data_IF_662926968157
#
_entry.id   IF_662926968157
#
_cell.length_a   1.000
_cell.length_b   1.000
_cell.length_c   1.000
_cell.angle_alpha   90.00
_cell.angle_beta   90.00
_cell.angle_gamma   90.00
#
_symmetry.space_group_name_H-M   'P 1'
#
loop_
_entity.id
_entity.type
_entity.pdbx_description
1 polymer ?
#
# COMPACT_ATOMS: atom_id res chain seq x y z
N UNK A 1 22.54 -15.90 -15.20
CA UNK A 1 22.35 -14.91 -14.24
C UNK A 1 20.78 -14.91 -13.58
N UNK A 2 20.73 -14.64 -12.44
CA UNK A 2 19.10 -15.61 -11.95
C UNK A 2 17.80 -14.59 -11.84
N UNK A 3 17.58 -14.88 -13.13
CA UNK A 3 16.81 -14.14 -13.26
C UNK A 3 15.19 -14.61 -12.64
N UNK A 4 14.66 -13.57 -11.78
CA UNK A 4 13.52 -13.68 -10.59
C UNK A 4 12.30 -12.95 -10.98
N UNK A 5 11.11 -13.93 -10.91
CA UNK A 5 9.36 -13.15 -10.60
C UNK A 5 9.76 -12.60 -9.62
N UNK A 6 8.79 -11.40 -9.64
CA UNK A 6 8.02 -10.11 -8.85
C UNK A 6 8.17 -10.79 -7.32
N UNK A 7 7.50 -11.96 -7.06
CA UNK A 7 6.92 -12.39 -6.13
C UNK A 7 8.64 -12.66 -5.28
N UNK A 8 9.48 -13.12 -5.95
CA UNK A 8 11.03 -13.89 -5.66
C UNK A 8 11.66 -12.78 -5.09
N UNK A 9 11.32 -11.28 -5.94
CA UNK A 9 12.38 -10.01 -5.69
C UNK A 9 11.73 -9.71 -4.08
N UNK A 10 10.55 -10.04 -4.20
CA UNK A 10 9.74 -9.18 -2.66
C UNK A 10 10.21 -10.21 -1.60
N UNK A 11 10.59 -11.23 -1.68
CA UNK A 11 10.49 -12.15 -0.34
C UNK A 11 12.11 -12.04 0.00
N UNK A 12 12.86 -11.91 -1.54
CA UNK A 12 14.61 -11.41 -0.63
C UNK A 12 14.85 -9.83 -0.25
N UNK A 13 14.20 -8.91 -1.04
CA UNK A 13 13.77 -7.47 0.00
C UNK A 13 13.26 -8.06 1.60
N UNK A 14 12.74 -8.69 1.83
CA UNK A 14 11.95 -8.89 3.18
C UNK A 14 12.47 -10.17 4.10
N UNK A 15 13.46 -10.58 3.30
CA UNK A 15 14.72 -11.72 4.50
C UNK A 15 15.79 -10.84 4.95
N UNK A 16 16.36 -9.65 3.77
CA UNK A 16 17.24 -9.23 4.21
C UNK A 16 16.98 -7.85 4.93
N UNK A 17 15.57 -7.42 4.73
CA UNK A 17 15.39 -6.11 5.88
C UNK A 17 14.82 -6.24 6.94
N UNK A 18 14.39 -6.07 8.37
CA UNK A 18 14.41 -5.94 9.57
C UNK A 18 12.44 -5.16 9.35
N UNK A 19 11.55 -5.45 8.64
CA UNK A 19 10.85 -5.01 8.17
C UNK A 19 9.59 -4.95 9.48
N UNK A 20 8.42 -4.40 9.74
CA UNK A 20 7.58 -4.32 10.63
C UNK A 20 6.37 -5.66 10.06
N UNK A 21 5.72 -6.37 10.65
CA UNK A 21 4.91 -7.18 10.20
C UNK A 21 3.58 -6.47 8.93
N UNK A 22 3.18 -5.42 9.36
CA UNK A 22 2.14 -4.58 9.03
C UNK A 22 2.83 -4.18 7.20
N UNK A 23 4.04 -3.27 7.13
CA UNK A 23 4.50 -3.00 6.32
C UNK A 23 4.95 -4.42 4.91
N UNK A 24 5.75 -5.50 5.91
CA UNK A 24 5.59 -6.84 5.29
C UNK A 24 4.19 -7.20 4.28
N UNK A 25 3.04 -6.99 4.91
CA UNK A 25 1.47 -6.98 4.03
C UNK A 25 1.49 -6.10 2.99
N UNK A 26 2.01 -4.85 2.73
CA UNK A 26 2.01 -3.79 1.86
C UNK A 26 2.75 -4.37 0.69
N UNK A 27 3.85 -4.66 1.02
CA UNK A 27 4.91 -5.28 -0.16
C UNK A 27 4.14 -6.62 -0.80
N UNK A 28 3.68 -7.22 -0.13
CA UNK A 28 2.80 -8.15 -0.80
C UNK A 28 1.28 -8.34 -1.15
N UNK A 29 1.03 -7.42 -0.62
CA UNK A 29 -0.83 -6.47 -1.55
C UNK A 29 0.30 -6.05 -2.74
N UNK A 30 1.15 -4.94 -2.72
CA UNK A 30 1.28 -4.55 -4.04
C UNK A 30 2.20 -5.79 -5.03
N UNK A 31 2.65 -6.58 -4.59
CA UNK A 31 3.56 -7.64 -5.60
C UNK A 31 2.15 -8.81 -5.89
N UNK A 32 1.10 -8.93 -4.98
CA UNK A 32 -0.09 -9.81 -5.77
C UNK A 32 -0.84 -8.78 -6.87
N UNK A 33 -0.99 -7.73 -6.58
CA UNK A 33 -1.05 -7.00 -7.21
C UNK A 33 -1.02 -6.34 -8.55
N UNK A 34 0.31 -6.79 -8.94
CA UNK A 34 1.27 -6.42 -9.89
C UNK A 34 0.97 -8.05 -10.72
N UNK A 35 1.00 -8.70 -9.67
CA UNK A 35 0.93 -10.96 -10.39
C UNK A 35 -0.34 -10.92 -11.04
N UNK A 36 -1.26 -10.29 -10.51
CA UNK A 36 -3.15 -10.08 -11.12
C UNK A 36 -3.04 -9.98 -12.54
N UNK A 37 -2.10 -8.54 -12.68
CA UNK A 37 -1.93 -7.79 -13.87
C UNK A 37 -1.01 -8.42 -14.66
N UNK A 38 -0.16 -8.57 -14.78
CA UNK A 38 0.80 -8.90 -15.25
C UNK A 38 1.36 -10.91 -15.83
N UNK A 39 0.82 -11.35 -15.08
CA UNK A 39 0.67 -12.67 -14.32
C UNK A 39 2.52 -13.31 -13.70
N UNK A 40 2.56 -14.74 -14.36
CA UNK A 40 3.61 -15.51 -13.87
C UNK A 40 5.09 -15.20 -14.48
N UNK A 41 5.37 -13.47 -15.30
CA UNK A 41 6.39 -12.95 -16.23
C UNK A 41 7.47 -12.60 -14.63
N UNK A 42 8.60 -12.66 -15.61
CA UNK A 42 10.07 -12.44 -15.06
C UNK A 42 9.83 -10.65 -14.60
N UNK A 43 10.31 -10.65 -13.91
CA UNK A 43 10.47 -9.14 -13.38
C UNK A 43 11.38 -8.27 -14.48
N UNK A 44 12.31 -8.67 -14.90
CA UNK A 44 12.82 -7.86 -16.10
C UNK A 44 11.92 -8.29 -17.19
N UNK A 45 11.08 -8.48 -17.74
CA UNK A 45 10.26 -8.69 -18.50
C UNK A 45 9.28 -7.55 -18.57
N UNK A 46 9.10 -6.90 -17.65
CA UNK A 46 8.13 -5.54 -17.33
C UNK A 46 9.33 -4.30 -17.83
N UNK A 47 8.46 -3.54 -19.01
CA UNK A 47 8.92 -2.29 -19.29
C UNK A 47 8.59 -0.92 -18.54
N UNK A 48 8.70 -0.20 -18.41
CA UNK A 48 8.49 1.38 -18.20
C UNK A 48 6.90 1.58 -18.73
N UNK A 49 6.59 1.21 -19.99
CA UNK A 49 5.72 1.82 -20.62
C UNK A 49 4.47 0.25 -20.14
N UNK A 50 5.21 -0.66 -19.89
CA UNK A 50 4.03 -1.62 -19.00
C UNK A 50 3.59 -1.19 -17.76
N UNK A 51 4.45 -0.35 -16.88
CA UNK A 51 3.81 0.23 -15.71
C UNK A 51 2.34 1.27 -16.23
N UNK A 52 3.24 1.84 -17.29
CA UNK A 52 2.16 3.72 -17.11
C UNK A 52 0.50 2.81 -17.51
N UNK A 53 0.56 1.29 -18.67
CA UNK A 53 -0.56 0.99 -18.97
C UNK A 53 -1.28 0.35 -17.60
N UNK A 54 -0.20 -0.48 -16.64
CA UNK A 54 -1.14 -1.10 -15.25
C UNK A 54 -1.64 0.13 -14.65
N UNK A 55 -0.63 1.22 -14.29
CA UNK A 55 -1.45 2.56 -13.52
C UNK A 55 -2.57 3.20 -14.58
N UNK A 56 -2.47 3.27 -15.47
CA UNK A 56 -4.05 3.38 -16.21
C UNK A 56 -4.86 2.53 -15.75
N UNK A 57 -4.97 1.05 -15.91
CA UNK A 57 -6.35 0.09 -15.55
C UNK A 57 -6.70 0.03 -13.98
N UNK A 58 -5.12 0.12 -12.93
CA UNK A 58 -5.79 -0.06 -11.31
C UNK A 58 -5.88 1.32 -11.19
N UNK A 59 -5.64 2.18 -11.74
CA UNK A 59 -6.39 3.47 -11.15
C UNK A 59 -8.31 3.77 -11.10
N UNK A 60 -8.95 2.67 -12.36
CA UNK A 60 -10.19 2.47 -12.49
C UNK A 60 -10.30 2.16 -10.99
N UNK A 61 -9.99 0.78 -10.77
CA UNK A 61 -10.22 0.44 -9.45
C UNK A 61 -9.53 0.66 -7.79
N UNK A 62 -8.54 1.54 -8.11
CA UNK A 62 -8.16 1.61 -6.90
C UNK A 62 -7.68 3.60 -6.54
N UNK A 63 -7.80 3.89 -5.43
CA UNK A 63 -7.33 5.24 -5.08
C UNK A 63 -6.23 5.75 -5.53
N UNK A 64 -5.77 7.06 -6.17
CA UNK A 64 -4.37 7.18 -6.51
C UNK A 64 -3.53 7.31 -5.32
N UNK A 65 -3.69 7.42 -3.75
CA UNK A 65 -3.32 6.88 -2.83
C UNK A 65 -2.42 5.54 -2.74
N UNK A 66 -3.20 4.63 -2.61
CA UNK A 66 -3.49 3.08 -2.97
C UNK A 66 -2.52 2.53 -4.10
N UNK A 67 -2.50 3.51 -5.37
CA UNK A 67 -1.70 3.44 -6.65
C UNK A 67 0.03 3.73 -6.06
N UNK A 68 -0.41 5.41 -5.42
CA UNK A 68 1.30 5.51 -4.93
C UNK A 68 2.01 4.73 -3.85
N UNK A 69 1.03 3.84 -2.50
CA UNK A 69 1.87 3.01 -2.44
C UNK A 69 2.34 1.88 -3.07
N UNK A 70 1.56 1.13 -3.53
CA UNK A 70 1.94 -0.09 -4.17
C UNK A 70 2.95 0.75 -5.23
N UNK A 71 3.17 1.46 -6.16
CA UNK A 71 4.27 1.93 -6.98
C UNK A 71 5.54 2.28 -6.06
N UNK A 72 5.40 2.94 -5.02
CA UNK A 72 6.63 3.28 -4.28
C UNK A 72 7.13 1.90 -3.69
N UNK A 73 6.56 0.67 -3.36
CA UNK A 73 6.90 -0.45 -2.73
C UNK A 73 7.52 -1.27 -3.77
N UNK A 74 6.87 -1.33 -4.77
CA UNK A 74 7.66 -2.15 -5.88
C UNK A 74 8.85 -1.37 -6.42
N UNK A 75 9.20 -0.53 -6.57
CA UNK A 75 10.02 0.85 -6.90
C UNK A 75 10.98 0.41 -5.93
N UNK A 76 10.94 -0.02 -4.72
CA UNK A 76 11.87 -0.03 -4.03
C UNK A 76 12.59 -1.67 -4.03
N UNK A 77 11.48 -2.53 -4.36
CA UNK A 77 12.05 -3.79 -4.93
C UNK A 77 12.84 -4.23 -6.40
N UNK A 78 12.65 -3.19 -6.94
CA UNK A 78 13.25 -3.02 -8.06
C UNK A 78 14.40 -2.39 -7.78
N UNK A 79 14.64 -1.15 -7.41
CA UNK A 79 15.66 -0.62 -6.89
C UNK A 79 16.86 -1.71 -6.24
N UNK A 80 16.29 -2.09 -5.10
CA UNK A 80 17.40 -3.67 -4.48
C UNK A 80 17.54 -4.30 -5.51
N UNK A 81 17.18 -4.90 -6.48
CA UNK A 81 16.92 -5.78 -7.16
C UNK A 81 18.38 -5.54 -8.09
N UNK A 82 17.69 -4.14 -8.70
CA UNK A 82 19.19 -3.67 -9.70
C UNK A 82 20.29 -3.43 -8.86
N UNK A 83 20.28 -2.96 -7.92
CA UNK A 83 21.71 -2.64 -7.01
C UNK A 83 22.20 -3.90 -6.58
N UNK A 84 22.09 -4.78 -6.60
CA UNK A 84 22.55 -6.33 -6.18
C UNK A 84 22.57 -7.36 -7.33
N UNK A 85 22.23 -7.16 -8.62
CA UNK A 85 22.15 -8.14 -9.86
C UNK A 85 21.21 -9.09 -9.78
N UNK A 86 20.47 -9.17 -9.06
CA UNK A 86 19.25 -9.89 -9.14
C UNK A 86 18.54 -9.66 -10.27
N UNK A 87 18.39 -8.89 -10.73
CA UNK A 87 17.43 -8.40 -12.33
C UNK A 87 18.03 -7.82 -13.36
N UNK A 88 18.32 -8.34 -14.33
CA UNK A 88 19.21 -7.58 -15.33
C UNK A 88 18.22 -6.30 -16.05
N UNK A 89 18.42 -5.39 -15.22
CA UNK A 89 18.20 -4.16 -15.89
C UNK A 89 18.95 -2.60 -15.07
N UNK A 90 18.99 -1.69 -16.28
CA UNK A 90 19.45 -0.62 -15.81
C UNK A 90 19.00 0.50 -15.23
N UNK A 91 17.40 0.05 -15.42
CA UNK A 91 16.33 1.51 -14.89
C UNK A 91 15.06 0.46 -14.24
N UNK A 92 14.86 1.05 -13.60
CA UNK A 92 13.92 0.64 -12.44
C UNK A 92 12.63 0.81 -13.64
N UNK A 93 11.77 0.27 -13.65
CA UNK A 93 10.57 0.19 -14.39
C UNK A 93 9.57 1.43 -13.71
N UNK A 94 8.93 1.62 -12.25
CA UNK A 94 8.69 1.97 -11.82
C UNK A 94 8.88 4.17 -11.60
N UNK A 95 9.84 3.95 -12.41
CA UNK A 95 10.29 5.39 -12.20
C UNK A 95 9.38 6.53 -12.84
N UNK A 96 9.31 7.22 -12.26
CA UNK A 96 8.05 8.86 -12.47
C UNK A 96 6.70 8.30 -12.62
N UNK A 97 6.22 7.05 -11.92
CA UNK A 97 5.15 6.51 -12.18
C UNK A 97 4.07 6.83 -11.24
N UNK A 98 4.50 7.61 -10.58
CA UNK A 98 3.50 8.31 -9.19
C UNK A 98 2.17 9.12 -9.48
N UNK A 99 1.46 9.59 -9.07
CA UNK A 99 0.31 10.45 -9.62
C UNK A 99 -0.14 11.11 -8.40
N UNK A 100 -0.57 12.45 -8.87
CA UNK A 100 -0.63 13.64 -7.72
C UNK A 100 -2.42 13.51 -7.18
N UNK A 101 -2.29 12.66 -5.69
CA UNK A 101 -3.32 12.81 -4.83
C UNK A 101 -4.66 13.72 -5.01
N UNK A 102 -5.47 13.79 -5.01
CA UNK A 102 -6.75 14.96 -4.64
C UNK A 102 -6.31 15.37 -3.01
N UNK A 103 -5.86 16.44 -3.12
CA UNK A 103 -6.20 17.22 -1.49
C UNK A 103 -7.34 16.84 -1.21
N UNK A 104 -6.94 16.58 0.35
CA UNK A 104 -8.20 15.91 1.53
C UNK A 104 -7.90 16.86 2.62
N UNK A 105 -9.23 17.41 3.02
CA UNK A 105 -9.58 18.26 4.18
C UNK A 105 -8.54 17.37 5.50
N UNK A 106 -8.07 18.05 6.46
CA UNK A 106 -7.11 16.99 7.54
C UNK A 106 -8.51 16.47 8.08
N UNK A 107 -8.02 15.00 8.42
CA UNK A 107 -8.76 14.23 9.28
C UNK A 107 -8.63 14.59 10.62
N UNK A 108 -9.49 15.93 11.11
CA UNK A 108 -9.77 16.96 12.08
C UNK A 108 -11.27 16.50 13.12
N UNK A 109 -11.25 16.29 13.94
CA UNK A 109 -12.46 15.91 14.28
C UNK A 109 -12.73 17.19 15.09
N UNK A 110 -13.84 17.92 14.84
CA UNK A 110 -13.85 19.31 15.23
C UNK A 110 -14.52 19.65 16.85
N UNK A 111 -13.94 20.28 17.41
CA UNK A 111 -13.53 19.99 19.13
C UNK A 111 -15.20 20.20 20.04
N UNK A 112 -16.00 20.22 19.36
CA UNK A 112 -17.59 20.27 19.90
C UNK A 112 -18.23 19.26 19.37
N UNK A 113 -17.32 17.95 18.29
CA UNK A 113 -17.75 16.75 18.29
C UNK A 113 -17.33 16.26 19.27
N UNK A 114 -16.27 16.26 19.73
CA UNK A 114 -15.55 15.48 21.02
C UNK A 114 -16.33 15.58 22.08
N UNK A 115 -16.57 17.22 22.21
CA UNK A 115 -17.64 17.31 23.25
C UNK A 115 -18.72 16.82 23.70
N UNK A 116 -19.16 16.59 22.55
CA UNK A 116 -20.83 16.25 22.16
C UNK A 116 -20.57 15.04 22.67
N UNK A 117 -19.61 13.74 21.87
CA UNK A 117 -19.25 12.42 22.30
C UNK A 117 -19.11 12.04 23.59
N UNK A 118 -18.07 13.27 24.18
CA UNK A 118 -18.02 12.82 25.77
C UNK A 118 -19.06 12.81 26.87
N UNK A 119 -20.07 14.03 26.40
CA UNK A 119 -21.25 14.12 26.85
C UNK A 119 -22.42 13.03 26.78
N UNK A 120 -22.53 12.58 25.54
CA UNK A 120 -23.25 11.42 25.43
C UNK A 120 -22.95 10.67 26.21
N UNK A 121 -21.61 10.34 26.04
CA UNK A 121 -20.85 9.04 26.94
C UNK A 121 -21.47 8.94 28.27
N UNK A 122 -21.06 9.64 28.69
CA UNK A 122 -21.66 10.62 30.10
C UNK A 122 -23.32 10.12 30.51
N UNK A 123 -24.12 10.33 29.43
CA UNK A 123 -25.19 10.12 29.84
C UNK A 123 -26.03 8.38 29.98
N UNK A 124 -24.89 7.97 28.51
CA UNK A 124 -25.38 6.63 28.38
C UNK A 124 -24.69 6.07 29.76
N UNK A 125 -23.58 6.14 30.53
CA UNK A 125 -23.40 5.49 31.51
C UNK A 125 -23.96 6.03 32.66
N UNK A 126 -24.67 6.80 32.93
CA UNK A 126 -25.78 7.21 34.04
C UNK A 126 -26.92 6.27 33.70
N UNK A 127 -27.60 6.35 32.34
CA UNK A 127 -28.92 5.41 32.22
C UNK A 127 -28.21 3.48 32.26
N UNK A 128 -27.11 3.41 32.38
CA UNK A 128 -26.77 2.15 32.92
C UNK A 128 -26.98 1.46 34.28
N UNK A 129 -26.01 2.65 35.03
CA UNK A 129 -25.78 2.53 36.60
C UNK A 129 -27.44 2.72 36.85
N UNK A 130 -28.26 3.55 36.69
CA UNK A 130 -29.60 3.52 36.72
C UNK A 130 -30.47 2.41 36.62
N UNK A 131 -30.26 1.90 35.43
CA UNK A 131 -30.70 0.94 34.84
C UNK A 131 -30.72 -0.51 35.73
N UNK A 132 -29.68 -0.73 35.38
CA UNK A 132 -28.67 -2.21 35.51
C UNK A 132 -28.42 -3.35 34.20
N UNK A 133 -29.00 -2.08 32.96
CA UNK A 133 -28.82 -2.65 31.92
C UNK A 133 -28.09 -2.19 30.64
N UNK A 134 -27.46 -2.47 30.55
CA UNK A 134 -26.47 -1.97 28.96
C UNK A 134 -27.83 -1.30 27.93
N UNK A 135 -27.04 -0.02 28.03
CA UNK A 135 -27.78 1.01 27.22
C UNK A 135 -27.36 1.12 25.68
N UNK A 136 -28.19 0.58 24.38
CA UNK A 136 -28.04 1.08 23.23
C UNK A 136 -27.75 1.79 22.46
#
# INVERSE_FOLDING_TARGET
MNTMTLPELTQEYILTHDLRPDTVKIYWAATKSYVRFFGDRLASETTHRDMLDWRRSELERISKRSWNTYSSHLRTIYGYAIEHGLVDMVANPFKNTSVVPPKRPKKTVANDASVRARNWLKVLAAEERATGKRTE
#
